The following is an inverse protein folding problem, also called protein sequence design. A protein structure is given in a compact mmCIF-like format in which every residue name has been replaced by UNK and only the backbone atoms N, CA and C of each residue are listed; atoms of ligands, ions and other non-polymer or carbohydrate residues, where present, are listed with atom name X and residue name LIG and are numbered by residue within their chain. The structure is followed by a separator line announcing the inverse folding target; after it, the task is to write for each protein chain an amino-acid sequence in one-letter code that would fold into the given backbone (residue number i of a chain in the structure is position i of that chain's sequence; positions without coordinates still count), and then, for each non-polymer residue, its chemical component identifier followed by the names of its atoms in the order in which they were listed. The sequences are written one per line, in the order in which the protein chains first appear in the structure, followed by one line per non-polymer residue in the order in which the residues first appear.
data_IF_677241972626
#
_entry.id   IF_677241972626
#
_cell.length_a   1.000
_cell.length_b   1.000
_cell.length_c   1.000
_cell.angle_alpha   90.00
_cell.angle_beta   90.00
_cell.angle_gamma   90.00
#
_symmetry.space_group_name_H-M   'P 1'
#
loop_
_entity.id
_entity.type
_entity.pdbx_description
1 polymer ?
#
# COMPACT_ATOMS: atom_id res chain seq x y z
N UNK A 1 15.45 4.18 2.89
CA UNK A 1 14.63 4.47 1.35
C UNK A 1 14.55 6.00 1.16
N UNK A 2 15.35 7.25 1.09
CA UNK A 2 14.95 7.61 0.73
C UNK A 2 13.76 8.84 1.25
N UNK A 3 13.33 9.10 0.28
CA UNK A 3 11.71 9.69 0.76
C UNK A 3 10.32 8.63 0.63
N UNK A 4 11.05 7.73 0.61
CA UNK A 4 9.83 6.30 0.25
C UNK A 4 9.40 5.77 1.95
N UNK A 5 10.80 6.28 3.03
CA UNK A 5 10.90 5.66 4.21
C UNK A 5 9.67 6.32 4.93
N UNK A 6 8.92 7.73 4.39
CA UNK A 6 8.06 8.15 4.64
C UNK A 6 6.64 7.93 5.08
N UNK A 7 6.35 6.99 3.95
CA UNK A 7 4.97 6.46 3.50
C UNK A 7 5.19 4.83 4.70
N UNK A 8 6.49 4.35 4.73
CA UNK A 8 6.64 2.95 6.34
C UNK A 8 6.03 3.70 7.51
N UNK A 9 6.75 4.99 7.38
CA UNK A 9 6.35 5.91 8.74
C UNK A 9 4.95 5.68 8.94
N UNK A 10 3.78 6.57 7.85
CA UNK A 10 2.59 6.64 7.97
C UNK A 10 1.94 5.32 8.29
N UNK A 11 2.42 4.52 7.50
CA UNK A 11 1.46 2.77 7.70
C UNK A 11 2.08 2.48 9.48
N UNK A 12 3.31 2.51 9.65
CA UNK A 12 3.59 2.44 11.08
C UNK A 12 4.18 3.46 11.82
N UNK A 13 3.24 4.41 12.56
CA UNK A 13 4.30 5.32 13.19
C UNK A 13 5.25 5.36 14.13
N UNK A 14 5.01 3.88 14.74
CA UNK A 14 5.58 3.63 16.36
C UNK A 14 7.46 3.60 15.16
N UNK A 15 7.61 3.84 14.07
CA UNK A 15 9.37 3.34 14.15
C UNK A 15 10.16 4.70 13.91
N UNK A 16 8.72 5.97 14.36
CA UNK A 16 10.11 6.73 14.21
C UNK A 16 10.41 7.30 15.70
N UNK A 17 10.14 6.58 16.58
CA UNK A 17 10.45 6.72 18.05
C UNK A 17 11.69 5.53 18.18
N UNK A 18 11.37 4.58 17.47
CA UNK A 18 12.63 3.71 17.37
C UNK A 18 14.23 3.89 16.87
N UNK A 19 15.03 3.86 17.82
CA UNK A 19 16.10 4.02 17.38
C UNK A 19 16.79 2.71 16.88
N UNK A 20 17.28 3.44 15.50
CA UNK A 20 18.25 2.27 14.54
C UNK A 20 19.10 1.61 14.82
N UNK A 21 20.36 2.07 15.86
CA UNK A 21 21.13 2.01 16.13
C UNK A 21 22.63 2.85 15.21
N UNK A 22 23.24 2.93 15.38
CA UNK A 22 24.27 3.35 14.23
C UNK A 22 24.39 3.17 12.80
N UNK A 23 24.33 3.64 11.78
CA UNK A 23 24.28 3.89 10.24
C UNK A 23 25.30 4.65 9.92
N UNK A 24 26.23 4.64 10.46
CA UNK A 24 27.49 5.85 9.93
C UNK A 24 27.82 5.21 8.95
N UNK A 25 28.41 3.88 8.93
CA UNK A 25 29.16 3.41 7.77
C UNK A 25 28.42 2.32 6.36
N UNK A 26 27.10 2.63 6.84
CA UNK A 26 26.07 1.94 5.58
C UNK A 26 25.47 3.26 4.81
N UNK A 27 25.66 4.76 5.62
CA UNK A 27 25.28 5.81 4.57
C UNK A 27 26.86 5.53 3.65
N UNK A 28 28.03 5.91 4.42
CA UNK A 28 28.84 6.01 4.02
C UNK A 28 29.38 5.38 2.81
N UNK A 29 28.94 3.87 2.89
CA UNK A 29 29.18 2.67 1.79
C UNK A 29 28.32 3.20 0.25
N UNK A 30 27.07 3.55 0.86
CA UNK A 30 26.34 3.92 -0.57
C UNK A 30 26.30 5.14 -1.43
N UNK A 31 27.49 6.09 -0.62
CA UNK A 31 28.22 7.27 -1.11
C UNK A 31 28.84 7.33 -2.12
N UNK A 32 29.94 6.19 -1.21
CA UNK A 32 31.15 5.61 -1.61
C UNK A 32 31.16 4.49 -2.78
N UNK A 33 30.47 4.01 -3.32
CA UNK A 33 29.96 3.05 -4.37
C UNK A 33 29.11 3.84 -5.60
N UNK A 34 28.52 5.18 -4.82
CA UNK A 34 27.91 5.91 -6.13
C UNK A 34 26.94 5.58 -6.27
N UNK A 35 25.91 4.52 -5.31
CA UNK A 35 24.58 3.84 -5.84
C UNK A 35 23.55 4.75 -6.30
N UNK A 36 22.77 4.44 -6.85
CA UNK A 36 21.33 5.57 -7.84
C UNK A 36 20.54 5.33 -6.32
N UNK A 37 19.50 6.44 -6.65
CA UNK A 37 18.65 7.26 -5.50
C UNK A 37 17.33 5.60 -5.30
N UNK A 38 16.81 5.57 -4.25
CA UNK A 38 15.83 5.01 -4.32
C UNK A 38 15.03 5.05 -5.47
N UNK A 39 14.46 6.28 -5.44
CA UNK A 39 13.26 6.41 -6.55
C UNK A 39 13.48 5.77 -8.18
N UNK A 40 14.89 6.09 -7.97
CA UNK A 40 15.22 5.07 -9.51
C UNK A 40 14.82 3.47 -9.54
N UNK A 41 15.03 2.79 -8.33
CA UNK A 41 14.91 1.50 -7.86
C UNK A 41 13.39 1.03 -8.19
N UNK A 42 12.50 2.39 -7.45
CA UNK A 42 11.24 1.91 -7.42
C UNK A 42 10.76 1.87 -8.93
N UNK A 43 11.20 2.66 -9.70
CA UNK A 43 10.78 3.23 -10.84
C UNK A 43 11.27 1.94 -12.44
N UNK A 44 12.30 2.01 -12.03
CA UNK A 44 12.93 1.23 -13.11
C UNK A 44 12.75 -0.49 -12.93
N UNK A 45 13.81 -0.85 -11.79
CA UNK A 45 13.44 -2.11 -11.31
C UNK A 45 12.37 -2.95 -10.37
N UNK A 46 11.63 -2.37 -9.80
CA UNK A 46 10.34 -2.23 -8.96
C UNK A 46 8.68 -1.94 -9.07
N UNK A 47 9.11 -1.79 -10.77
CA UNK A 47 8.15 -1.18 -11.60
C UNK A 47 6.78 -1.44 -10.95
N UNK A 48 6.36 -2.46 -10.73
CA UNK A 48 4.77 -3.58 -10.48
C UNK A 48 4.59 -3.20 -8.95
N UNK A 49 5.59 -3.43 -8.30
CA UNK A 49 5.39 -3.14 -6.78
C UNK A 49 4.15 -2.15 -6.23
N UNK A 50 3.98 -1.03 -6.75
CA UNK A 50 3.05 -0.02 -6.96
C UNK A 50 1.76 -0.15 -7.36
N UNK A 51 1.64 -1.03 -8.36
CA UNK A 51 0.46 -1.35 -8.87
C UNK A 51 -0.07 -2.57 -7.89
N UNK A 52 0.13 -3.25 -7.14
CA UNK A 52 -0.08 -4.62 -6.17
C UNK A 52 0.10 -3.42 -4.92
N UNK A 53 1.14 -3.21 -4.77
CA UNK A 53 1.07 -1.83 -3.36
C UNK A 53 1.12 -0.91 -3.53
N UNK A 54 0.07 0.17 -3.90
CA UNK A 54 0.47 1.33 -4.03
C UNK A 54 0.75 2.39 -2.48
N UNK A 55 1.84 3.27 -2.20
CA UNK A 55 1.94 3.89 -1.11
C UNK A 55 0.93 4.63 -0.49
N UNK A 56 0.10 5.28 -0.88
CA UNK A 56 -1.14 5.30 -0.28
C UNK A 56 -2.03 4.40 -0.91
N UNK A 57 -3.04 4.22 0.05
CA UNK A 57 -4.10 3.27 0.33
C UNK A 57 -5.91 3.75 -0.55
N UNK A 58 -5.87 3.77 -2.12
CA UNK A 58 -7.11 4.48 -2.20
C UNK A 58 -8.69 4.11 -1.14
N UNK A 59 -9.30 5.29 -0.99
CA UNK A 59 -10.16 5.04 -0.66
C UNK A 59 -11.07 3.69 -0.88
N UNK A 60 -11.77 2.97 0.43
CA UNK A 60 -12.85 1.98 -0.63
C UNK A 60 -13.78 2.45 -1.14
N UNK A 61 -14.44 2.04 -2.22
CA UNK A 61 -15.33 1.77 -2.75
C UNK A 61 -16.78 2.15 -1.93
N UNK A 62 -17.10 1.25 -1.38
CA UNK A 62 -17.84 0.96 -0.43
C UNK A 62 -17.65 0.54 1.34
N UNK A 63 -18.01 1.65 2.47
CA UNK A 63 -17.74 0.66 3.73
C UNK A 63 -18.74 0.67 4.94
N UNK A 64 -19.61 -0.08 4.85
CA UNK A 64 -20.79 -0.62 5.64
C UNK A 64 -20.93 -2.02 6.06
N UNK A 65 -22.31 -1.88 6.22
CA UNK A 65 -23.00 -3.63 6.40
C UNK A 65 -23.46 -3.60 4.94
N UNK A 66 -23.27 -5.05 3.93
CA UNK A 66 -23.93 -5.33 3.03
C UNK A 66 -25.17 -6.03 3.55
N UNK A 67 -26.40 -5.25 3.52
CA UNK A 67 -27.87 -5.85 4.09
C UNK A 67 -28.78 -6.11 2.85
N UNK A 68 -28.60 -7.64 2.25
CA UNK A 68 -29.23 -8.19 0.71
C UNK A 68 -30.96 -8.38 1.05
N UNK A 69 -31.54 -7.20 0.60
CA UNK A 69 -33.08 -7.40 0.65
C UNK A 69 -33.61 -9.06 0.05
N UNK A 70 -34.00 -9.81 0.66
CA UNK A 70 -34.47 -11.07 0.38
C UNK A 70 -35.57 -10.96 -0.18
N UNK A 71 -36.36 -9.66 -0.59
CA UNK A 71 -37.74 -9.38 -0.92
C UNK A 71 -37.98 -9.34 -2.76
N UNK A 72 -36.35 -9.40 -3.82
CA UNK A 72 -36.45 -9.46 -5.23
C UNK A 72 -36.39 -10.76 -5.50
N UNK A 73 -35.90 -11.60 -4.91
CA UNK A 73 -35.91 -13.31 -5.65
C UNK A 73 -37.31 -13.99 -5.77
N UNK A 74 -37.99 -13.97 -4.39
CA UNK A 74 -39.67 -14.62 -4.35
C UNK A 74 -40.50 -13.51 -5.65
N UNK A 75 -39.99 -12.43 -5.81
CA UNK A 75 -41.01 -12.14 -6.62
C UNK A 75 -40.47 -12.43 -8.08
N UNK A 76 -39.33 -12.76 -8.26
CA UNK A 76 -39.14 -13.33 -9.53
C UNK A 76 -39.11 -14.63 -9.64
N UNK A 77 -39.16 -15.69 -9.32
CA UNK A 77 -39.63 -17.23 -8.89
C UNK A 77 -41.07 -17.24 -9.15
N UNK A 78 -42.18 -16.34 -8.64
CA UNK A 78 -43.86 -16.31 -9.03
C UNK A 78 -43.76 -15.52 -10.22
N UNK A 79 -43.92 -14.90 -10.80
CA UNK A 79 -43.32 -14.39 -12.61
C UNK A 79 -43.28 -15.27 -13.76
N UNK A 80 -42.04 -16.79 -13.31
CA UNK A 80 -42.07 -17.45 -14.22
C UNK A 80 -42.93 -18.53 -13.89
N UNK A 81 -43.78 -18.51 -13.44
CA UNK A 81 -44.62 -19.62 -12.44
C UNK A 81 -46.30 -19.41 -13.14
N UNK A 82 -46.41 -18.20 -13.31
CA UNK A 82 -48.00 -17.51 -13.65
C UNK A 82 -47.91 -17.39 -15.49
#
# INVERSE_FOLDING_TARGET
MDEYAEYLYQHRPHYRSIQPGDLTEQKAMRIRLNCKPFKWFMEEIAFDLVKVYPPVKPKPFARGEVSIYFGIFYFLECLVFI
#
